data_IF_354670545922
#
_entry.id   IF_354670545922
#
_cell.length_a   1.000
_cell.length_b   1.000
_cell.length_c   1.000
_cell.angle_alpha   90.00
_cell.angle_beta   90.00
_cell.angle_gamma   90.00
#
_symmetry.space_group_name_H-M   'P 1'
#
loop_
_entity.id
_entity.type
_entity.pdbx_description
1 polymer ?
#
# COMPACT_ATOMS: atom_id res chain seq x y z
N UNK A 1 4.88 -5.21 -16.59
CA UNK A 1 4.76 -4.31 -17.85
C UNK A 1 3.25 -3.45 -17.33
N UNK A 2 3.25 -2.21 -17.61
CA UNK A 2 2.45 -0.86 -17.46
C UNK A 2 1.04 -1.54 -17.61
N UNK A 3 0.26 -2.54 -17.87
CA UNK A 3 -0.61 -3.04 -18.04
C UNK A 3 -0.72 -3.66 -16.44
N UNK A 4 -0.17 -4.34 -15.62
CA UNK A 4 -0.08 -5.04 -14.66
C UNK A 4 -0.60 -3.97 -13.37
N UNK A 5 0.23 -2.70 -13.88
CA UNK A 5 -0.01 -1.53 -13.08
C UNK A 5 -0.86 -0.76 -12.87
N UNK A 6 -1.79 -0.74 -13.98
CA UNK A 6 -2.78 -0.86 -14.37
C UNK A 6 -4.20 -1.37 -12.85
N UNK A 7 -4.37 -2.70 -13.51
CA UNK A 7 -4.77 -3.53 -12.55
C UNK A 7 -4.72 -3.23 -11.04
N UNK A 8 -2.92 -3.38 -10.74
CA UNK A 8 -2.87 -3.42 -9.34
C UNK A 8 -3.02 -2.02 -8.81
N UNK A 9 -3.30 -0.99 -9.08
CA UNK A 9 -4.31 0.16 -8.58
C UNK A 9 -5.77 0.50 -8.83
N UNK A 10 -6.50 -0.28 -9.91
CA UNK A 10 -7.75 -0.76 -9.71
C UNK A 10 -7.78 -1.65 -8.42
N UNK A 11 -7.19 -2.27 -8.10
CA UNK A 11 -7.00 -3.00 -7.14
C UNK A 11 -7.07 -2.14 -5.78
N UNK A 12 -6.11 -1.53 -5.83
CA UNK A 12 -5.81 -0.13 -4.32
C UNK A 12 -7.21 0.28 -4.69
N UNK A 13 -7.72 0.83 -5.08
CA UNK A 13 -8.82 1.51 -5.37
C UNK A 13 -10.58 0.35 -4.75
N UNK A 14 -10.38 -0.38 -5.04
CA UNK A 14 -11.59 -1.13 -4.90
C UNK A 14 -10.87 -1.84 -2.94
N UNK A 15 -9.83 -1.67 -2.65
CA UNK A 15 -9.19 -1.78 -1.07
C UNK A 15 -9.08 -0.81 -0.96
N UNK A 16 -9.89 0.55 -1.02
CA UNK A 16 -9.94 1.59 -0.18
C UNK A 16 -11.32 1.83 -0.09
N UNK A 17 -12.36 1.25 -0.98
CA UNK A 17 -13.79 1.16 -1.05
C UNK A 17 -14.74 0.14 0.07
N UNK A 18 -14.36 -0.56 0.74
CA UNK A 18 -15.02 -1.48 1.26
C UNK A 18 -15.63 -0.86 2.90
N UNK A 19 -15.34 0.59 2.87
CA UNK A 19 -16.11 1.14 4.00
C UNK A 19 -17.27 2.01 3.43
N UNK A 20 -17.51 1.73 1.87
CA UNK A 20 -19.07 2.27 0.95
C UNK A 20 -18.71 1.61 -0.18
N UNK A 21 -20.28 1.02 -0.81
CA UNK A 21 -20.80 -0.15 -1.31
C UNK A 21 -21.01 0.74 -2.58
N UNK A 22 -20.87 -0.49 -3.52
CA UNK A 22 -21.29 0.06 -4.89
C UNK A 22 -20.47 0.54 -6.32
N UNK A 23 -20.84 -0.52 -7.36
CA UNK A 23 -20.55 -0.30 -8.61
C UNK A 23 -19.69 0.47 -9.47
N UNK A 24 -19.81 -0.03 -10.72
CA UNK A 24 -18.72 -0.01 -11.94
C UNK A 24 -19.16 1.79 -12.05
N UNK A 25 -19.69 2.73 -11.84
CA UNK A 25 -19.97 3.93 -12.06
C UNK A 25 -19.08 4.78 -11.61
N UNK A 26 -17.64 4.37 -11.42
CA UNK A 26 -16.86 5.06 -10.33
C UNK A 26 -15.76 6.31 -11.14
N UNK A 27 -15.49 6.02 -12.07
CA UNK A 27 -14.76 6.94 -13.02
C UNK A 27 -15.69 8.25 -13.15
N UNK A 28 -16.92 8.17 -13.60
CA UNK A 28 -17.96 9.02 -13.66
C UNK A 28 -18.45 9.80 -12.60
N UNK A 29 -18.88 9.11 -11.52
CA UNK A 29 -18.72 9.97 -10.27
C UNK A 29 -17.81 10.75 -9.43
N UNK A 30 -16.77 10.27 -9.54
CA UNK A 30 -15.42 10.53 -8.86
C UNK A 30 -15.05 12.14 -9.89
N UNK A 31 -14.64 11.62 -11.07
CA UNK A 31 -15.11 13.34 -12.47
C UNK A 31 -16.09 14.23 -11.96
N UNK A 32 -17.57 13.67 -11.86
CA UNK A 32 -18.81 14.22 -11.01
C UNK A 32 -18.42 15.16 -9.55
N UNK A 33 -17.92 14.42 -8.68
CA UNK A 33 -17.46 15.10 -7.82
C UNK A 33 -16.73 16.15 -7.51
N UNK A 34 -15.70 15.90 -8.79
CA UNK A 34 -14.33 17.03 -8.73
C UNK A 34 -15.14 18.28 -9.49
N UNK A 35 -15.71 17.91 -10.45
CA UNK A 35 -16.87 18.71 -11.07
C UNK A 35 -17.88 19.84 -10.34
N UNK A 36 -18.13 18.99 -9.16
CA UNK A 36 -19.00 19.97 -7.95
C UNK A 36 -17.67 20.93 -7.13
N UNK A 37 -16.74 19.99 -7.12
CA UNK A 37 -15.30 21.02 -6.36
C UNK A 37 -15.06 22.39 -6.91
N UNK A 38 -14.49 22.03 -8.62
CA UNK A 38 -14.46 23.19 -9.29
C UNK A 38 -15.64 24.25 -9.72
N UNK A 39 -17.05 23.78 -9.44
CA UNK A 39 -17.94 24.99 -9.65
C UNK A 39 -17.82 25.58 -8.26
N UNK A 40 -18.00 24.84 -7.67
CA UNK A 40 -18.16 25.96 -6.22
C UNK A 40 -16.88 26.41 -5.66
N UNK A 41 -15.89 26.29 -6.18
CA UNK A 41 -14.56 26.81 -6.12
C UNK A 41 -13.71 26.18 -5.01
N UNK A 42 -12.52 25.76 -4.62
CA UNK A 42 -11.71 24.93 -3.88
C UNK A 42 -11.58 26.34 -2.55
N UNK A 43 -11.48 27.20 -2.61
CA UNK A 43 -11.42 28.71 -1.67
C UNK A 43 -12.67 28.12 -0.19
N UNK A 44 -13.41 27.71 -0.99
CA UNK A 44 -15.42 27.97 -0.86
C UNK A 44 -15.40 26.77 0.65
N UNK A 45 -14.14 26.02 0.60
CA UNK A 45 -14.50 24.81 1.78
C UNK A 45 -14.20 25.45 2.97
N UNK A 46 -14.97 24.52 4.23
CA UNK A 46 -14.52 25.19 5.37
C UNK A 46 -13.62 24.36 6.38
N UNK A 47 -13.18 24.73 7.33
CA UNK A 47 -12.64 23.40 8.29
C UNK A 47 -13.69 22.15 8.42
N UNK A 48 -14.66 22.47 8.59
CA UNK A 48 -15.52 21.08 8.31
C UNK A 48 -15.88 20.36 7.45
N UNK A 49 -15.70 20.86 6.38
CA UNK A 49 -15.94 19.99 5.10
C UNK A 49 -14.53 19.86 4.58
N UNK A 50 -13.17 19.99 4.31
CA UNK A 50 -12.15 19.63 4.73
C UNK A 50 -11.36 18.74 4.80
N UNK A 51 -12.28 17.78 5.46
CA UNK A 51 -11.91 15.78 5.43
C UNK A 51 -12.52 15.24 4.84
N UNK A 52 -13.58 15.80 4.00
CA UNK A 52 -14.41 15.04 3.28
C UNK A 52 -13.44 15.18 1.86
N UNK A 53 -13.74 16.70 1.42
CA UNK A 53 -12.82 16.71 0.64
C UNK A 53 -11.40 16.48 -0.10
N UNK A 54 -10.21 16.31 1.17
CA UNK A 54 -9.42 15.60 1.39
C UNK A 54 -9.48 13.99 0.85
N UNK A 55 -10.84 13.26 1.63
CA UNK A 55 -10.81 12.15 1.12
C UNK A 55 -11.03 11.93 -0.49
N UNK A 56 -12.05 12.70 -1.24
CA UNK A 56 -12.57 12.76 -2.21
C UNK A 56 -11.28 13.07 -3.37
N UNK A 57 -9.92 13.92 -2.81
CA UNK A 57 -8.67 14.24 -3.64
C UNK A 57 -8.02 12.46 -3.24
N UNK A 58 -7.92 12.29 -2.33
CA UNK A 58 -7.29 10.82 -1.94
C UNK A 58 -7.61 9.72 -3.31
N UNK A 59 -9.23 9.82 -3.28
CA UNK A 59 -9.77 8.80 -4.37
C UNK A 59 -9.46 8.88 -5.77
N UNK A 60 -10.09 10.37 -5.93
CA UNK A 60 -9.09 11.24 -7.19
C UNK A 60 -7.42 10.68 -7.52
N UNK A 61 -6.88 10.83 -6.62
CA UNK A 61 -5.38 10.13 -6.99
C UNK A 61 -5.17 8.84 -6.67
N UNK A 62 -6.37 8.07 -6.26
CA UNK A 62 -6.02 6.38 -6.55
C UNK A 62 -6.48 6.09 -8.12
N UNK A 63 -7.66 6.67 -8.44
CA UNK A 63 -8.12 6.85 -9.37
C UNK A 63 -7.24 7.07 -10.86
N UNK A 64 -6.44 8.21 -10.59
CA UNK A 64 -4.95 8.53 -11.79
C UNK A 64 -4.23 7.72 -11.59
N UNK A 65 -3.97 7.28 -10.44
CA UNK A 65 -2.88 5.77 -10.07
C UNK A 65 -3.66 4.74 -11.44
N UNK A 66 -4.67 4.11 -11.14
CA UNK A 66 -5.19 3.04 -11.47
C UNK A 66 -5.55 2.58 -12.35
N UNK A 67 -5.44 4.60 -13.47
CA UNK A 67 -5.94 4.65 -14.93
C UNK A 67 -4.54 5.03 -15.76
N UNK A 68 -3.21 4.91 -14.82
CA UNK A 68 -1.83 5.79 -14.23
C UNK A 68 -2.10 6.77 -15.58
N UNK A 69 -3.21 8.04 -15.36
CA UNK A 69 -3.28 9.10 -15.94
C UNK A 69 -2.72 10.22 -15.21
N UNK A 70 -2.13 11.14 -15.39
CA UNK A 70 -1.80 12.23 -14.51
C UNK A 70 -2.77 12.54 -13.47
N UNK A 71 -2.59 13.13 -12.43
CA UNK A 71 -3.52 13.43 -11.10
C UNK A 71 -3.69 14.81 -11.41
N UNK A 72 -5.34 15.11 -11.50
CA UNK A 72 -5.88 16.23 -12.14
C UNK A 72 -5.35 17.36 -11.18
N UNK A 73 -5.22 18.26 -11.42
CA UNK A 73 -4.79 20.21 -10.88
C UNK A 73 -5.27 20.64 -9.72
N UNK A 74 -6.91 20.17 -9.69
CA UNK A 74 -7.89 20.36 -8.63
C UNK A 74 -7.44 19.44 -7.10
N UNK A 75 -6.83 18.21 -7.23
CA UNK A 75 -6.31 17.30 -6.26
C UNK A 75 -5.57 18.20 -5.50
N UNK A 76 -4.31 19.02 -6.29
CA UNK A 76 -3.38 19.93 -6.05
C UNK A 76 -4.30 21.32 -4.81
N UNK A 77 -4.76 21.63 -5.69
CA UNK A 77 -5.74 23.13 -5.19
C UNK A 77 -6.11 22.66 -3.90
N UNK A 78 -7.13 21.46 -3.99
CA UNK A 78 -7.69 21.20 -2.85
C UNK A 78 -6.23 20.85 -1.03
N UNK A 79 -5.52 20.00 -1.89
CA UNK A 79 -4.40 19.74 -0.58
C UNK A 79 -3.75 21.44 -0.72
N UNK A 80 -3.81 21.90 -1.47
CA UNK A 80 -3.00 23.44 -1.07
C UNK A 80 -4.06 24.27 0.36
N UNK A 81 -5.11 24.32 -0.30
CA UNK A 81 -6.45 24.83 0.46
C UNK A 81 -6.48 24.04 1.94
N UNK A 82 -6.16 22.84 1.72
CA UNK A 82 -6.11 22.04 3.19
C UNK A 82 -5.21 22.38 4.38
N UNK A 83 -4.22 22.92 4.01
CA UNK A 83 -3.19 23.44 4.53
C UNK A 83 -3.16 24.90 5.72
N UNK A 84 -4.33 25.44 5.46
CA UNK A 84 -5.28 26.25 5.96
C UNK A 84 -5.78 25.49 7.29
N UNK A 85 -6.02 24.26 7.30
CA UNK A 85 -6.54 23.74 8.24
C UNK A 85 -6.09 22.23 8.89
N UNK A 86 -5.66 22.03 8.20
CA UNK A 86 -4.70 20.62 8.86
C UNK A 86 -3.58 20.91 9.29
N UNK A 87 -2.34 19.93 10.12
CA UNK A 87 -1.03 20.18 10.03
C UNK A 87 -0.60 19.06 8.98
N UNK A 88 0.63 20.24 8.49
CA UNK A 88 1.30 19.83 7.20
C UNK A 88 2.74 18.86 7.51
N UNK A 89 2.81 19.09 8.88
CA UNK A 89 4.38 18.59 9.86
C UNK A 89 3.38 16.99 10.18
N UNK A 90 2.52 16.68 10.17
CA UNK A 90 1.90 15.65 10.37
C UNK A 90 2.64 14.68 9.37
N UNK A 91 3.40 13.31 9.89
CA UNK A 91 3.39 12.15 8.91
C UNK A 91 2.67 12.15 7.64
N UNK A 92 1.19 11.38 8.10
CA UNK A 92 0.62 11.48 7.25
C UNK A 92 -0.11 12.18 6.11
N UNK A 93 0.52 13.33 6.80
CA UNK A 93 0.05 14.62 5.45
C UNK A 93 1.04 14.63 4.61
N UNK A 94 2.69 14.09 4.74
CA UNK A 94 3.84 13.97 4.02
C UNK A 94 3.86 12.74 3.25
N UNK A 95 2.90 11.60 3.47
CA UNK A 95 2.74 10.28 3.06
C UNK A 95 2.21 10.64 1.73
N UNK A 96 0.95 11.20 1.87
CA UNK A 96 -0.20 11.52 0.80
C UNK A 96 0.33 12.33 0.10
N UNK A 97 1.20 13.36 0.55
CA UNK A 97 1.84 14.34 -0.65
C UNK A 97 2.54 13.71 -1.51
N UNK A 98 3.55 12.75 -1.27
CA UNK A 98 4.93 11.71 -1.58
C UNK A 98 4.31 10.80 -3.02
N UNK A 99 2.93 9.94 -2.43
CA UNK A 99 1.87 9.07 -2.74
C UNK A 99 1.32 9.72 -4.25
N UNK A 100 0.90 10.92 -4.08
CA UNK A 100 0.55 12.11 -5.22
C UNK A 100 1.80 12.09 -6.47
N UNK A 101 2.98 12.61 -5.89
CA UNK A 101 4.24 12.76 -6.81
C UNK A 101 4.67 11.10 -7.61
N UNK A 102 4.50 10.25 -6.63
CA UNK A 102 4.92 8.92 -7.10
C UNK A 102 3.93 8.22 -7.93
N UNK A 103 2.53 9.19 -7.87
CA UNK A 103 1.60 8.93 -9.02
C UNK A 103 1.85 9.29 -10.36
N UNK A 104 2.38 10.86 -10.14
CA UNK A 104 2.28 11.44 -11.65
C UNK A 104 3.72 11.14 -11.98
N UNK A 105 4.78 10.70 -11.31
CA UNK A 105 5.96 10.16 -11.82
C UNK A 105 5.67 8.29 -12.33
N UNK A 106 4.59 7.92 -12.05
CA UNK A 106 4.36 6.93 -12.47
C UNK A 106 3.53 6.79 -14.06
N UNK A 107 2.42 8.24 -13.98
CA UNK A 107 1.94 8.56 -15.11
C UNK A 107 2.96 8.43 -16.15
N UNK A 108 4.09 9.47 -15.83
CA UNK A 108 5.32 10.20 -16.77
C UNK A 108 6.09 8.83 -17.25
N UNK A 109 6.23 7.70 -16.60
CA UNK A 109 6.81 6.84 -17.19
C UNK A 109 6.47 6.23 -18.06
N UNK A 110 4.71 6.01 -17.86
CA UNK A 110 3.82 5.23 -18.56
C UNK A 110 3.96 5.83 -19.94
N UNK A 111 3.75 6.96 -20.16
CA UNK A 111 3.84 7.89 -21.68
C UNK A 111 5.05 7.99 -22.11
N UNK A 112 6.35 7.95 -21.49
CA UNK A 112 7.48 7.47 -21.90
C UNK A 112 8.00 9.16 -21.85
N UNK A 113 7.94 9.79 -21.14
CA UNK A 113 7.89 11.59 -21.48
C UNK A 113 9.25 11.99 -20.27
N UNK A 114 9.89 10.53 -19.67
CA UNK A 114 11.32 10.86 -18.80
C UNK A 114 12.08 9.81 -19.41
N UNK A 115 13.13 10.18 -19.09
CA UNK A 115 14.71 9.00 -19.69
C UNK A 115 14.80 8.18 -18.78
N UNK A 116 15.70 7.15 -18.76
CA UNK A 116 15.63 6.16 -17.69
C UNK A 116 16.23 7.31 -16.89
N UNK A 117 17.34 7.56 -16.28
CA UNK A 117 18.08 8.30 -15.73
C UNK A 117 16.93 9.19 -15.01
N UNK A 118 16.37 10.07 -15.37
CA UNK A 118 15.32 11.14 -15.07
C UNK A 118 14.54 9.88 -14.13
N UNK A 119 14.05 9.05 -14.42
CA UNK A 119 13.63 7.62 -13.70
C UNK A 119 13.86 7.29 -12.63
N UNK A 120 14.69 6.80 -12.62
CA UNK A 120 16.01 6.33 -11.69
C UNK A 120 15.94 7.67 -10.76
N UNK A 121 16.53 8.15 -11.01
CA UNK A 121 17.13 9.88 -10.09
C UNK A 121 15.94 9.98 -9.42
N UNK A 122 14.53 10.07 -10.03
CA UNK A 122 13.13 10.35 -9.25
C UNK A 122 12.84 9.65 -8.17
N UNK A 123 13.03 8.81 -8.63
CA UNK A 123 12.46 7.50 -7.75
C UNK A 123 13.15 7.28 -6.69
N UNK A 124 14.43 7.67 -6.55
CA UNK A 124 15.97 7.29 -5.50
C UNK A 124 15.31 8.42 -4.84
N UNK A 125 15.50 9.90 -5.20
CA UNK A 125 14.92 11.35 -4.41
C UNK A 125 13.29 10.55 -3.21
N UNK A 126 12.24 10.14 -4.47
CA UNK A 126 11.01 9.48 -3.35
C UNK A 126 10.95 8.71 -2.63
N UNK A 127 12.62 7.38 -3.13
CA UNK A 127 12.58 6.62 -1.33
C UNK A 127 13.01 7.26 -0.68
N UNK A 128 13.99 8.55 -0.97
CA UNK A 128 14.92 8.85 0.38
C UNK A 128 13.87 9.34 1.41
N UNK A 129 12.71 10.35 0.04
CA UNK A 129 12.13 11.19 0.89
C UNK A 129 11.04 10.44 2.44
N UNK A 130 10.36 9.33 1.22
CA UNK A 130 9.67 7.85 2.12
C UNK A 130 10.18 7.40 3.39
N UNK A 131 11.52 7.08 3.49
CA UNK A 131 12.48 6.54 4.55
C UNK A 131 12.68 7.82 5.50
N UNK A 132 12.77 9.51 5.08
CA UNK A 132 12.31 10.61 5.93
C UNK A 132 11.38 10.63 6.91
N UNK A 133 10.45 10.29 5.77
CA UNK A 133 8.67 10.02 7.00
C UNK A 133 8.88 8.97 7.66
N UNK A 134 9.32 8.12 8.03
CA UNK A 134 9.52 6.99 8.26
C UNK A 134 10.47 7.50 9.61
N UNK A 135 11.32 7.69 9.65
CA UNK A 135 12.01 8.75 10.57
C UNK A 135 11.64 9.31 11.75
N UNK A 136 10.74 10.07 10.76
CA UNK A 136 10.02 11.50 11.74
C UNK A 136 8.57 10.81 12.13
N UNK A 137 8.10 9.44 11.58
CA UNK A 137 6.87 8.87 11.53
C UNK A 137 6.93 8.51 13.29
N UNK A 138 7.89 8.11 13.58
CA UNK A 138 8.03 6.52 15.10
C UNK A 138 7.57 7.36 16.06
N UNK A 139 7.35 8.59 16.29
CA UNK A 139 6.83 8.83 17.48
C UNK A 139 5.88 9.03 17.80
N UNK A 140 4.20 9.04 16.45
CA UNK A 140 3.47 8.89 16.24
C UNK A 140 2.72 7.98 15.54
N UNK A 141 3.39 7.24 14.78
CA UNK A 141 2.87 6.35 14.19
C UNK A 141 3.63 4.91 15.29
N UNK A 142 3.33 4.52 16.18
CA UNK A 142 3.88 3.72 17.69
C UNK A 142 3.22 2.50 17.12
N UNK A 143 3.92 1.13 17.05
CA UNK A 143 4.21 0.04 17.44
C UNK A 143 5.12 -0.58 18.24
N UNK A 144 4.29 -2.37 18.35
CA UNK A 144 5.09 -3.46 19.24
C UNK A 144 5.67 -4.08 18.68
N UNK A 145 6.49 -4.66 18.94
CA UNK A 145 7.17 -6.22 17.75
C UNK A 145 7.62 -7.28 19.38
N UNK A 146 6.52 -8.23 19.16
CA UNK A 146 6.35 -9.33 19.73
C UNK A 146 7.00 -10.51 19.23
N UNK A 147 7.63 -11.47 20.07
CA UNK A 147 8.31 -13.03 19.77
C UNK A 147 6.89 -13.60 19.40
N UNK A 148 7.04 -14.73 18.64
CA UNK A 148 6.02 -15.69 18.87
C UNK A 148 6.69 -16.93 19.84
N UNK A 149 6.13 -17.16 20.30
CA UNK A 149 6.42 -18.57 21.75
C UNK A 149 7.09 -19.39 20.84
N UNK A 150 7.05 -20.41 19.90
CA UNK A 150 7.47 -21.00 19.20
C UNK A 150 8.75 -20.59 18.03
N UNK A 151 10.17 -20.86 17.75
CA UNK A 151 10.79 -20.47 16.69
C UNK A 151 10.34 -20.77 15.06
N UNK A 152 9.54 -21.58 14.84
CA UNK A 152 8.25 -21.85 13.97
C UNK A 152 6.90 -21.79 14.20
N UNK A 153 6.72 -20.37 13.89
CA UNK A 153 5.21 -20.17 13.51
C UNK A 153 4.70 -20.12 12.76
N UNK A 154 4.03 -21.98 12.85
CA UNK A 154 3.09 -22.71 11.44
C UNK A 154 2.75 -21.83 10.59
N UNK A 155 3.47 -21.62 9.91
CA UNK A 155 3.00 -20.26 8.20
C UNK A 155 2.80 -19.49 8.70
N UNK A 156 2.86 -18.94 9.94
CA UNK A 156 2.47 -16.89 10.59
C UNK A 156 3.26 -16.24 10.00
N UNK A 157 4.60 -16.59 9.50
CA UNK A 157 5.22 -15.74 8.64
C UNK A 157 6.85 -16.47 8.14
N UNK A 158 6.61 -15.92 6.88
CA UNK A 158 7.93 -16.41 5.49
C UNK A 158 8.88 -17.18 6.76
N UNK A 159 9.52 -18.50 5.83
CA UNK A 159 10.53 -18.71 6.08
C UNK A 159 12.03 -17.82 6.05
N UNK A 160 12.68 -17.95 7.39
CA UNK A 160 13.88 -17.09 7.03
C UNK A 160 13.85 -15.83 7.59
N UNK A 161 12.41 -15.27 8.03
CA UNK A 161 12.45 -14.60 8.33
C UNK A 161 13.05 -14.00 10.49
N UNK A 162 13.03 -12.91 10.95
CA UNK A 162 12.87 -13.08 12.43
C UNK A 162 11.57 -13.86 13.32
N UNK A 163 11.57 -14.36 14.12
CA UNK A 163 10.37 -14.83 14.25
C UNK A 163 9.38 -13.76 14.87
N UNK A 164 8.73 -12.30 14.64
CA UNK A 164 8.14 -11.89 15.53
C UNK A 164 7.32 -11.08 14.70
N UNK A 165 6.27 -10.78 15.50
CA UNK A 165 5.22 -9.88 14.36
C UNK A 165 4.89 -8.62 15.40
N UNK A 166 3.76 -7.64 14.86
CA UNK A 166 4.12 -6.37 14.75
C UNK A 166 2.54 -6.14 14.83
N UNK A 167 2.72 -5.22 16.57
CA UNK A 167 0.87 -4.44 16.99
C UNK A 167 1.06 -3.42 16.99
N UNK A 168 -0.18 -3.24 16.49
CA UNK A 168 -0.29 -1.76 16.02
C UNK A 168 -1.94 -1.12 16.70
N UNK A 169 -1.42 0.31 17.39
CA UNK A 169 -2.64 0.39 18.17
C UNK A 169 -4.10 1.28 17.62
N UNK A 170 -3.91 1.02 16.15
CA UNK A 170 -4.73 1.30 15.27
C UNK A 170 -4.63 0.73 13.89
N UNK A 171 -5.81 0.58 13.53
CA UNK A 171 -6.08 0.45 11.78
C UNK A 171 -5.04 1.03 11.01
N UNK A 172 -5.53 2.63 10.79
CA UNK A 172 -4.54 3.91 10.45
C UNK A 172 -3.68 3.61 10.69
N UNK A 173 -2.69 3.34 11.42
CA UNK A 173 -1.63 3.34 12.21
C UNK A 173 -0.65 2.42 11.33
N UNK A 174 -1.56 1.06 10.76
CA UNK A 174 -1.12 -0.23 10.47
C UNK A 174 -1.10 0.42 8.70
N UNK A 175 -2.01 0.38 8.55
CA UNK A 175 -3.07 1.27 6.92
C UNK A 175 -1.19 2.27 6.92
N UNK A 176 -0.52 3.09 7.43
CA UNK A 176 0.25 4.11 6.86
C UNK A 176 1.21 3.35 6.79
N UNK A 177 1.73 3.13 7.67
CA UNK A 177 2.87 1.94 8.01
C UNK A 177 3.47 0.96 6.70
N UNK A 178 2.24 0.31 6.18
CA UNK A 178 1.76 -0.88 5.05
C UNK A 178 2.25 0.05 3.68
N UNK A 179 1.74 1.30 3.86
CA UNK A 179 1.70 2.39 2.61
C UNK A 179 2.69 2.72 1.92
N UNK A 180 3.29 3.25 3.37
CA UNK A 180 4.54 3.67 3.09
C UNK A 180 5.88 2.34 2.57
N UNK A 181 5.98 1.28 3.36
CA UNK A 181 6.91 0.37 2.66
C UNK A 181 6.40 0.00 1.49
N UNK A 182 4.78 -0.26 0.81
CA UNK A 182 4.82 -1.05 -0.22
C UNK A 182 4.57 -0.59 -1.49
N UNK A 183 4.59 1.58 -0.68
CA UNK A 183 5.44 2.45 -2.41
C UNK A 183 6.95 2.01 -2.06
N UNK A 184 7.94 1.93 -1.09
CA UNK A 184 9.21 1.90 -1.34
C UNK A 184 9.85 0.93 -2.40
N UNK A 185 8.69 -0.47 -1.86
CA UNK A 185 9.07 -1.53 -2.76
C UNK A 185 8.88 -1.19 -4.34
N UNK A 186 7.50 -0.64 -5.14
CA UNK A 186 7.05 -0.16 -6.18
C UNK A 186 8.07 1.08 -6.39
N UNK A 187 8.59 1.42 -5.77
CA UNK A 187 10.09 2.41 -6.45
C UNK A 187 11.34 1.52 -6.90
N UNK A 188 11.83 0.74 -5.89
CA UNK A 188 12.59 0.14 -5.74
C UNK A 188 13.23 -1.13 -6.54
N UNK A 189 11.60 -1.92 -6.93
CA UNK A 189 11.58 -2.33 -8.38
C UNK A 189 11.83 -1.61 -9.19
N UNK A 190 11.20 -0.61 -9.78
CA UNK A 190 11.39 0.60 -10.75
C UNK A 190 12.84 1.42 -11.34
N UNK A 191 13.53 1.19 -9.57
CA UNK A 191 14.62 1.23 -10.08
C UNK A 191 15.48 0.37 -10.96
N UNK A 192 15.48 -0.97 -10.38
CA UNK A 192 15.82 -2.18 -10.36
C UNK A 192 15.94 -2.44 -12.25
N UNK A 193 14.36 -2.36 -12.51
CA UNK A 193 14.08 -2.68 -13.88
C UNK A 193 15.06 -1.69 -14.57
N UNK A 194 15.09 -0.14 -14.25
CA UNK A 194 15.47 0.79 -14.58
C UNK A 194 16.89 0.53 -15.35
N UNK A 195 18.08 -0.29 -14.05
CA UNK A 195 18.88 -0.31 -14.33
C UNK A 195 19.63 -1.27 -14.91
N UNK A 196 18.80 -2.61 -15.05
CA UNK A 196 18.63 -3.36 -16.03
C UNK A 196 19.27 -2.92 -17.65
N UNK A 197 18.60 -2.18 -17.95
CA UNK A 197 18.39 -1.23 -19.56
C UNK A 197 20.14 -0.32 -19.41
N UNK A 198 20.76 -0.25 -18.08
CA UNK A 198 21.59 0.58 -18.38
C UNK A 198 22.99 0.02 -18.03
N UNK A 199 24.10 0.78 -18.66
CA UNK A 199 25.20 -0.21 -18.53
C UNK A 199 26.04 -0.03 -17.22
N UNK A 200 26.83 -1.47 -16.35
CA UNK A 200 27.14 -1.88 -15.30
C UNK A 200 28.22 -0.93 -14.96
N UNK A 201 28.09 -0.14 -13.72
CA UNK A 201 28.99 0.42 -13.15
C UNK A 201 29.65 0.40 -11.49
N UNK A 202 30.43 1.12 -10.90
CA UNK A 202 30.30 0.47 -9.79
C UNK A 202 29.08 1.53 -8.81
N UNK A 203 28.88 2.42 -9.34
CA UNK A 203 27.51 3.09 -8.81
C UNK A 203 26.25 2.91 -9.15
N UNK A 204 25.95 2.09 -10.49
CA UNK A 204 24.57 1.86 -10.70
C UNK A 204 24.67 0.26 -9.67
N UNK A 205 25.56 -0.63 -9.66
CA UNK A 205 25.68 -2.06 -8.98
C UNK A 205 25.35 -1.61 -7.22
N UNK A 206 25.76 -0.02 -6.72
CA UNK A 206 25.84 0.44 -5.26
C UNK A 206 24.20 0.44 -5.26
N UNK A 207 23.60 0.88 -6.46
CA UNK A 207 22.24 1.45 -6.24
C UNK A 207 21.40 0.61 -6.44
N UNK A 208 21.86 -0.34 -7.15
CA UNK A 208 21.09 -1.89 -7.07
C UNK A 208 21.01 -2.41 -5.31
N UNK A 209 22.13 -2.56 -5.23
CA UNK A 209 22.49 -3.46 -3.42
C UNK A 209 21.55 -2.47 -2.33
N UNK A 210 21.52 -1.30 -2.87
CA UNK A 210 20.50 -0.32 -1.78
C UNK A 210 19.20 -0.56 -2.23
N UNK A 211 18.41 -1.16 -3.80
CA UNK A 211 17.30 -1.02 -3.70
C UNK A 211 16.90 -2.34 -3.23
N UNK A 212 17.60 -3.26 -3.84
CA UNK A 212 17.51 -4.86 -3.17
C UNK A 212 17.12 -4.59 -1.47
N UNK A 213 18.05 -4.29 -0.87
CA UNK A 213 18.30 -4.59 0.42
C UNK A 213 16.48 -3.50 0.70
N UNK A 214 16.70 -2.45 0.36
CA UNK A 214 15.04 -1.55 0.69
C UNK A 214 14.22 -2.75 0.89
N UNK A 215 13.72 -3.40 -0.45
CA UNK A 215 12.91 -4.78 -0.96
C UNK A 215 12.49 -5.65 0.26
N UNK A 216 14.02 -6.08 0.57
CA UNK A 216 14.07 -7.54 1.36
C UNK A 216 13.52 -6.64 2.89
N UNK A 217 13.80 -5.22 3.24
CA UNK A 217 13.70 -4.86 4.82
C UNK A 217 11.84 -4.63 4.41
N UNK A 218 11.49 -3.98 3.42
CA UNK A 218 10.38 -3.57 3.95
C UNK A 218 9.56 -4.70 3.63
N UNK A 219 9.45 -6.05 2.65
CA UNK A 219 8.88 -7.04 2.59
C UNK A 219 8.68 -7.85 4.08
N UNK A 220 9.69 -7.83 4.64
CA UNK A 220 9.91 -8.59 6.35
C UNK A 220 9.21 -8.14 7.03
N UNK A 221 8.75 -6.42 6.77
CA UNK A 221 8.04 -5.42 7.87
C UNK A 221 6.93 -5.60 7.12
N UNK A 222 6.39 -5.45 6.26
CA UNK A 222 5.01 -6.14 5.96
C UNK A 222 4.54 -7.96 6.43
N UNK A 223 5.52 -8.24 6.37
CA UNK A 223 5.38 -9.56 6.88
C UNK A 223 4.85 -9.83 8.44
N UNK A 224 5.94 -8.84 9.01
CA UNK A 224 5.65 -9.19 10.49
C UNK A 224 4.40 -8.29 10.75
N UNK A 225 3.67 -7.69 9.82
CA UNK A 225 2.56 -6.64 9.93
C UNK A 225 0.40 -7.48 10.83
N UNK A 226 1.46 -8.77 9.62
CA UNK A 226 0.00 -9.33 9.19
C UNK A 226 -0.52 -10.24 10.42
N UNK A 227 -0.09 -11.00 10.94
CA UNK A 227 -0.35 -11.74 12.20
C UNK A 227 -1.36 -11.42 13.29
N UNK A 228 -0.83 -10.18 13.64
CA UNK A 228 -2.23 -9.55 14.51
C UNK A 228 -3.15 -9.42 14.04
N UNK A 229 -3.68 -9.63 12.34
CA UNK A 229 -4.67 -9.57 11.92
C UNK A 229 -5.40 -10.82 11.68
N UNK A 230 -4.20 -11.39 11.62
CA UNK A 230 -4.85 -13.14 10.48
C UNK A 230 -4.98 -14.40 11.18
N UNK A 231 -3.61 -14.33 11.80
CA UNK A 231 -3.41 -15.53 12.60
C UNK A 231 -4.07 -15.77 13.85
N UNK A 232 -5.46 -16.13 13.62
CA UNK A 232 -6.65 -16.08 14.26
C UNK A 232 -6.35 -17.61 15.82
N UNK A 233 -5.31 -18.35 15.60
CA UNK A 233 -5.12 -19.46 16.89
C UNK A 233 -4.37 -18.64 17.57
N UNK A 234 -3.09 -17.64 17.30
CA UNK A 234 -2.51 -16.59 18.17
C UNK A 234 -2.64 -15.37 18.46
N UNK A 235 -1.80 -14.54 17.38
CA UNK A 235 -1.79 -13.29 17.61
C UNK A 235 -2.96 -12.52 17.31
N UNK A 236 -3.80 -13.06 16.30
CA UNK A 236 -5.26 -12.04 16.35
C UNK A 236 -6.41 -12.64 17.02
N UNK A 237 -6.00 -14.12 17.76
CA UNK A 237 -6.88 -14.45 18.55
C UNK A 237 -7.78 -12.97 19.45
N UNK A 238 -7.46 -12.46 20.22
CA UNK A 238 -8.12 -11.33 20.88
C UNK A 238 -9.10 -10.72 20.01
N UNK A 239 -8.98 -10.76 18.36
CA UNK A 239 -10.08 -10.03 17.45
C UNK A 239 -11.23 -11.09 17.58
N UNK A 240 -11.34 -12.08 17.74
CA UNK A 240 -11.91 -13.29 17.90
C UNK A 240 -13.35 -13.01 18.85
N UNK A 241 -14.60 -13.62 18.59
CA UNK A 241 -15.92 -13.37 19.53
C UNK A 241 -15.45 -14.51 21.10
N UNK A 242 -15.70 -13.67 22.06
CA UNK A 242 -15.32 -14.12 22.69
C UNK A 242 -16.01 -15.95 23.16
N UNK A 243 -15.18 -16.62 23.57
CA UNK A 243 -15.23 -18.38 23.72
C UNK A 243 -15.32 -18.51 22.38
N UNK A 244 -15.16 -18.12 21.15
CA UNK A 244 -14.56 -18.73 19.54
C UNK A 244 -13.38 -20.04 19.65
N UNK A 245 -13.49 -21.22 19.77
CA UNK A 245 -12.25 -22.20 19.28
C UNK A 245 -11.85 -21.31 17.85
N UNK A 246 -10.18 -20.79 17.96
CA UNK A 246 -9.94 -20.75 16.84
C UNK A 246 -9.34 -21.83 15.95
N UNK A 247 -9.08 -22.79 16.29
CA UNK A 247 -8.87 -24.09 15.73
C UNK A 247 -10.28 -25.04 14.93
N UNK A 248 -11.63 -23.87 15.07
CA UNK A 248 -12.64 -24.15 14.13
C UNK A 248 -13.35 -22.91 13.70
N UNK A 249 -13.92 -23.60 12.69
CA UNK A 249 -15.08 -22.56 12.15
C UNK A 249 -15.65 -21.63 12.87
N UNK A 250 -14.85 -20.19 12.14
CA UNK A 250 -15.26 -19.40 13.26
C UNK A 250 -15.91 -17.73 13.00
N UNK A 251 -16.61 -16.82 13.08
CA UNK A 251 -16.97 -16.03 12.56
C UNK A 251 -15.83 -14.44 12.95
N UNK A 252 -16.07 -13.26 11.99
CA UNK A 252 -15.60 -12.11 11.98
C UNK A 252 -16.21 -11.30 12.14
N UNK A 253 -15.83 -10.19 13.32
CA UNK A 253 -16.38 -8.96 13.37
C UNK A 253 -16.19 -8.31 12.11
N UNK A 254 -16.79 -7.21 11.95
CA UNK A 254 -16.63 -5.88 10.79
C UNK A 254 -15.37 -5.16 10.76
N UNK A 255 -15.29 -5.02 12.60
CA UNK A 255 -13.70 -4.31 12.24
C UNK A 255 -12.84 -5.74 12.18
N UNK A 256 -12.54 -6.42 12.25
CA UNK A 256 -11.56 -7.51 12.25
C UNK A 256 -11.20 -7.74 10.75
N UNK A 257 -12.68 -8.12 9.86
CA UNK A 257 -12.31 -8.01 8.12
C UNK A 257 -11.96 -7.15 7.89
N UNK A 258 -12.20 -5.77 8.24
CA UNK A 258 -11.91 -4.66 7.60
C UNK A 258 -10.02 -3.99 8.28
N UNK A 259 -9.74 -5.13 9.39
CA UNK A 259 -8.43 -4.82 9.57
C UNK A 259 -7.33 -5.54 8.72
N UNK A 260 -7.99 -6.88 8.41
CA UNK A 260 -7.39 -7.95 7.58
C UNK A 260 -7.62 -7.00 5.84
N UNK A 261 -8.54 -6.62 5.45
CA UNK A 261 -9.15 -5.79 4.34
C UNK A 261 -7.66 -4.77 4.01
N UNK A 262 -7.67 -3.76 4.84
CA UNK A 262 -6.12 -2.73 4.71
C UNK A 262 -4.82 -3.25 3.85
N UNK A 263 -4.78 -4.97 4.61
CA UNK A 263 -3.25 -4.88 4.15
C UNK A 263 -3.32 -6.51 3.11
N UNK A 264 -4.61 -5.88 2.43
CA UNK A 264 -4.14 -7.26 0.98
C UNK A 264 -3.61 -6.84 0.07
N UNK A 265 -3.20 -4.82 -0.44
CA UNK A 265 -2.53 -4.78 -1.07
C UNK A 265 -0.75 -4.84 -0.84
N UNK A 266 -0.75 -4.61 0.35
CA UNK A 266 0.75 -4.89 0.93
C UNK A 266 1.17 -6.06 0.72
N UNK A 267 0.59 -7.26 1.01
CA UNK A 267 0.30 -8.87 1.01
C UNK A 267 1.00 -9.19 -0.28
N UNK A 268 -0.22 -8.14 -1.31
CA UNK A 268 -0.12 -8.38 -2.72
C UNK A 268 1.22 -8.20 -3.18
N UNK A 269 1.19 -6.84 -3.03
CA UNK A 269 2.90 -6.60 -3.30
C UNK A 269 4.03 -7.58 -2.87
N UNK A 270 4.10 -8.04 -1.65
CA UNK A 270 4.88 -8.92 -1.26
C UNK A 270 4.81 -9.93 -2.36
N UNK A 271 4.09 -10.67 -2.76
CA UNK A 271 3.73 -11.72 -3.60
C UNK A 271 4.16 -11.37 -5.02
N UNK A 272 4.25 -10.03 -5.21
CA UNK A 272 3.72 -9.66 -6.89
C UNK A 272 5.93 -9.52 -7.07
N UNK A 273 6.40 -8.52 -6.17
CA UNK A 273 7.62 -8.26 -6.29
C UNK A 273 8.56 -9.03 -6.75
N UNK A 274 9.07 -8.78 -7.97
CA UNK A 274 10.09 -10.30 -8.70
C UNK A 274 11.37 -10.13 -8.07
N UNK A 275 11.97 -8.77 -6.89
CA UNK A 275 13.25 -8.67 -6.42
C UNK A 275 13.04 -9.08 -4.78
N UNK A 276 11.51 -9.93 -4.13
CA UNK A 276 11.60 -9.96 -2.82
C UNK A 276 11.64 -11.59 -2.65
N UNK A 277 12.27 -11.74 -1.43
CA UNK A 277 12.65 -13.24 -1.22
C UNK A 277 11.76 -14.15 -1.30
N UNK A 278 11.75 -15.34 -2.25
CA UNK A 278 10.81 -16.32 -3.04
C UNK A 278 10.09 -16.69 -1.41
N UNK A 279 10.49 -16.89 -0.99
CA UNK A 279 9.73 -17.21 0.83
C UNK A 279 8.50 -16.44 0.93
N UNK A 280 9.28 -15.26 0.76
CA UNK A 280 8.07 -14.24 1.39
C UNK A 280 6.99 -14.04 -0.21
N UNK A 281 7.13 -14.44 -1.15
CA UNK A 281 6.33 -14.11 -1.93
C UNK A 281 5.52 -15.35 -1.98
N UNK A 282 6.39 -16.44 -2.20
CA UNK A 282 4.59 -18.19 -1.99
C UNK A 282 4.00 -17.62 -0.64
N UNK A 283 4.53 -17.34 0.01
CA UNK A 283 3.97 -17.05 1.63
C UNK A 283 2.93 -15.49 1.78
N UNK A 284 3.44 -14.80 0.80
CA UNK A 284 1.94 -13.78 0.60
C UNK A 284 0.88 -14.17 -0.44
N UNK A 285 0.87 -15.21 -1.35
CA UNK A 285 0.31 -15.80 -2.01
C UNK A 285 -0.75 -17.20 -1.22
N UNK A 286 -0.08 -17.63 -0.06
CA UNK A 286 -0.79 -18.51 0.81
C UNK A 286 -1.80 -17.73 1.84
N UNK A 287 -1.37 -16.46 2.02
CA UNK A 287 -1.98 -15.40 3.03
C UNK A 287 -2.98 -14.36 2.22
N UNK A 288 -3.10 -14.65 1.08
CA UNK A 288 -4.14 -14.31 0.46
C UNK A 288 -5.10 -14.69 0.41
N UNK A 289 -4.94 -16.09 -0.25
CA UNK A 289 -5.53 -17.77 -0.02
C UNK A 289 -6.08 -17.78 0.94
N UNK A 290 -5.66 -17.50 2.42
CA UNK A 290 -6.45 -17.32 3.46
C UNK A 290 -7.40 -16.21 3.77
N UNK A 291 -7.01 -14.93 3.17
CA UNK A 291 -7.36 -13.75 3.27
C UNK A 291 -9.26 -14.06 2.75
N UNK A 292 -9.04 -14.55 1.12
CA UNK A 292 -10.25 -14.98 0.64
C UNK A 292 -10.87 -15.94 1.14
N UNK A 293 -10.46 -17.24 1.51
CA UNK A 293 -11.29 -18.71 1.81
C UNK A 293 -11.45 -18.07 3.30
N UNK A 294 -11.06 -17.61 4.32
CA UNK A 294 -11.29 -17.65 5.74
C UNK A 294 -11.63 -16.21 6.24
N UNK A 295 -11.46 -15.45 5.58
CA UNK A 295 -11.99 -13.97 5.69
C UNK A 295 -13.18 -13.55 4.69
N UNK A 296 -13.94 -14.69 3.76
CA UNK A 296 -14.37 -14.19 2.71
C UNK A 296 -14.21 -12.98 2.05
N UNK A 297 -12.64 -11.85 1.86
CA UNK A 297 -12.36 -11.44 0.66
C UNK A 297 -12.75 -11.58 -0.52
N UNK A 298 -13.92 -11.29 -1.17
CA UNK A 298 -13.82 -11.10 -2.72
C UNK A 298 -12.68 -10.42 -3.41
N UNK A 299 -11.99 -9.28 -2.63
CA UNK A 299 -10.68 -8.60 -3.51
C UNK A 299 -9.75 -9.09 -3.31
N UNK A 300 -9.41 -10.21 -2.67
CA UNK A 300 -7.95 -10.96 -2.02
C UNK A 300 -8.60 -12.12 -3.06
N UNK A 301 -9.51 -12.62 -3.39
CA UNK A 301 -9.76 -13.49 -4.57
C UNK A 301 -9.72 -13.48 -5.55
N UNK A 302 -10.00 -11.93 -6.44
CA UNK A 302 -9.78 -11.22 -7.99
C UNK A 302 -8.26 -10.75 -8.02
N UNK A 303 -7.75 -10.94 -6.61
CA UNK A 303 -5.79 -10.61 -6.72
C UNK A 303 -5.29 -11.89 -7.34
N UNK A 304 -5.57 -12.88 -6.74
CA UNK A 304 -4.49 -13.93 -6.66
C UNK A 304 -5.59 -14.64 -8.01
N UNK A 305 -6.56 -14.05 -8.84
CA UNK A 305 -6.15 -14.55 -10.35
C UNK A 305 -5.18 -13.88 -10.96
N UNK A 306 -5.21 -12.24 -10.62
CA UNK A 306 -4.39 -11.68 -11.72
C UNK A 306 -2.76 -12.21 -11.24
N UNK A 307 -2.46 -12.46 -9.84
CA UNK A 307 -1.13 -13.16 -9.56
C UNK A 307 -0.79 -14.32 -10.61
N UNK A 308 -2.05 -15.29 -10.53
CA UNK A 308 -1.70 -16.64 -11.07
C UNK A 308 -1.62 -16.51 -12.86
N UNK A 309 -2.60 -15.45 -13.45
CA UNK A 309 -2.53 -15.14 -14.70
C UNK A 309 -1.08 -14.67 -15.38
N UNK A 310 -0.42 -13.65 -14.10
CA UNK A 310 1.07 -13.17 -14.50
C UNK A 310 2.18 -14.34 -13.70
N UNK A 311 1.52 -15.62 -13.25
CA UNK A 311 2.75 -16.54 -13.33
C UNK A 311 2.75 -17.30 -14.52
N UNK A 312 1.75 -17.64 -15.39
CA UNK A 312 1.51 -18.32 -16.43
C UNK A 312 2.11 -17.93 -17.86
N UNK A 313 2.49 -16.44 -17.99
CA UNK A 313 2.79 -15.69 -19.36
C UNK A 313 4.01 -15.38 -19.31
#
# INVERSE_FOLDING_TARGET
>A
STFEGALLLDLFEKLSKSASAVGDDKHTHVAGAFALVKLRGVESFTAQEIAAVTGLSLNGTLTALSTGRATDTIIRQIRHHATQFLDTSDPKWKLTGLILEATDLAASVRHGTITSTEKISRNIHLDTELAAIAESASPFWTYTSHPFPNADPKGALPAGLPPTYTIYPSRTIAQMWNVLRLTRILLCEEILASLALTPSSPSTLLTASKASTTIHQMTSEICASLPHMTHCSYAARHKLLGGENPDKQHTHTVPHTLDVYVMIFAIYIVAWAPHAPLQSRDWGVTQLENMAMHFGSQEASVILEVLRRQREG
#
